data_IF_974319018898
#
_entry.id   IF_974319018898
#
_cell.length_a   1.000
_cell.length_b   1.000
_cell.length_c   1.000
_cell.angle_alpha   90.00
_cell.angle_beta   90.00
_cell.angle_gamma   90.00
#
_symmetry.space_group_name_H-M   'P 1'
#
loop_
_entity.id
_entity.type
_entity.pdbx_description
1 polymer ?
#
# COMPACT_ATOMS: atom_id res chain seq x y z
N UNK A 1 -9.72 1.21 -8.30
CA UNK A 1 -9.96 0.13 -8.11
C UNK A 1 -9.03 -0.59 -7.79
N UNK A 2 -9.70 -1.27 -6.15
CA UNK A 2 -8.51 -1.76 -5.39
C UNK A 2 -9.31 -3.56 -4.92
N UNK A 3 -8.25 -4.26 -5.28
CA UNK A 3 -8.45 -5.77 -5.01
C UNK A 3 -7.78 -6.24 -3.97
N UNK A 4 -8.29 -6.69 -3.10
CA UNK A 4 -7.03 -7.78 -2.07
C UNK A 4 -6.65 -9.38 -2.86
N UNK A 5 -5.21 -9.21 -2.87
CA UNK A 5 -4.39 -10.74 -3.58
C UNK A 5 -4.44 -11.52 -2.17
N UNK A 6 -4.81 -12.93 -2.90
CA UNK A 6 -4.92 -13.89 -2.22
C UNK A 6 -3.48 -14.15 -1.72
N UNK A 7 -2.60 -13.53 -1.49
CA UNK A 7 -1.39 -13.74 -0.78
C UNK A 7 -1.28 -12.87 0.75
N UNK A 8 -2.52 -12.27 0.99
CA UNK A 8 -2.46 -11.42 2.41
C UNK A 8 -3.15 -12.40 3.08
N UNK A 9 -2.18 -12.90 4.15
CA UNK A 9 -1.87 -13.66 5.43
C UNK A 9 -1.84 -13.06 6.47
N UNK A 10 -2.27 -13.41 7.77
CA UNK A 10 -1.80 -12.86 9.04
C UNK A 10 -1.41 -11.23 9.01
N UNK A 11 -0.18 -11.10 9.61
CA UNK A 11 -0.07 -9.49 9.55
C UNK A 11 0.66 -8.74 8.15
N UNK A 12 0.37 -10.02 7.20
CA UNK A 12 0.57 -9.13 5.09
C UNK A 12 -0.42 -9.08 4.80
N UNK A 13 -0.72 -7.96 4.41
CA UNK A 13 -2.08 -7.12 3.73
C UNK A 13 -1.20 -6.98 2.08
N UNK A 14 -2.17 -7.37 1.01
CA UNK A 14 -1.66 -7.35 -0.01
C UNK A 14 -2.87 -6.88 -1.32
N UNK A 15 -2.39 -5.84 -1.98
CA UNK A 15 -3.63 -5.20 -2.97
C UNK A 15 -3.01 -5.13 -4.33
N UNK A 16 -3.92 -5.26 -5.53
CA UNK A 16 -3.75 -4.83 -6.80
C UNK A 16 -5.03 -3.40 -6.48
N UNK A 17 -4.10 -2.40 -7.50
CA UNK A 17 -4.72 -1.08 -7.81
C UNK A 17 -4.43 -1.16 -9.01
N UNK A 18 -5.39 -1.01 -9.97
CA UNK A 18 -5.28 -0.55 -11.22
C UNK A 18 -6.67 0.34 -12.23
N UNK A 19 -6.22 1.01 -12.79
CA UNK A 19 -7.00 2.29 -13.59
C UNK A 19 -7.06 3.53 -12.62
N UNK A 20 -8.06 3.78 -12.48
CA UNK A 20 -8.83 4.92 -11.42
C UNK A 20 -9.00 5.06 -10.49
N UNK A 21 -8.01 4.88 -9.47
CA UNK A 21 -8.31 5.19 -7.97
C UNK A 21 -9.16 6.35 -6.91
N UNK A 22 -10.61 5.60 -6.76
CA UNK A 22 -11.60 6.68 -6.26
C UNK A 22 -11.52 6.79 -4.58
N UNK A 23 -12.05 7.70 -4.38
CA UNK A 23 -12.48 7.72 -2.72
C UNK A 23 -13.30 6.44 -1.90
N UNK A 24 -14.25 6.42 -2.54
CA UNK A 24 -15.18 4.88 -2.22
C UNK A 24 -13.78 3.53 -2.45
N UNK A 25 -13.19 3.37 -3.37
CA UNK A 25 -12.46 2.45 -3.31
C UNK A 25 -11.32 2.19 -1.93
N UNK A 26 -10.82 3.40 -1.85
CA UNK A 26 -9.91 3.68 -0.33
C UNK A 26 -11.23 3.12 1.28
N UNK A 27 -12.04 3.91 0.94
CA UNK A 27 -13.12 3.71 2.43
C UNK A 27 -13.87 2.43 2.42
N UNK A 28 -14.25 1.56 1.26
CA UNK A 28 -15.22 0.61 1.39
C UNK A 28 -14.35 -0.67 0.71
N UNK A 29 -13.05 -0.54 0.58
CA UNK A 29 -12.19 -1.74 0.30
C UNK A 29 -10.85 -1.91 1.22
N UNK A 30 -9.66 -0.94 1.22
CA UNK A 30 -8.63 -0.52 1.68
C UNK A 30 -8.66 -0.59 3.08
N UNK A 31 -9.15 0.62 3.33
CA UNK A 31 -9.51 0.91 4.97
C UNK A 31 -10.10 -0.01 6.09
N UNK A 32 -11.44 -0.69 5.63
CA UNK A 32 -11.81 -2.08 6.58
C UNK A 32 -11.18 -2.96 6.96
N UNK A 33 -9.80 -3.53 5.56
CA UNK A 33 -9.33 -4.36 5.62
C UNK A 33 -7.76 -4.67 6.59
N UNK A 34 -7.66 -2.91 6.32
CA UNK A 34 -6.49 -2.49 7.19
C UNK A 34 -6.93 -2.46 8.69
N UNK A 35 -7.81 -1.82 8.90
CA UNK A 35 -8.44 -1.90 10.45
C UNK A 35 -9.02 -3.30 10.89
N UNK A 36 -9.14 -3.79 10.43
CA UNK A 36 -9.52 -5.23 10.64
C UNK A 36 -8.04 -5.91 11.03
N UNK A 37 -7.10 -6.15 10.53
CA UNK A 37 -5.61 -6.04 10.41
C UNK A 37 -4.79 -5.66 11.99
N UNK A 38 -4.75 -4.84 11.95
CA UNK A 38 -4.47 -3.32 12.93
C UNK A 38 -5.17 -4.24 14.18
N UNK A 39 -6.48 -4.62 14.27
CA UNK A 39 -7.13 -5.28 15.17
C UNK A 39 -6.74 -6.66 15.85
N UNK A 40 -6.29 -7.52 14.92
CA UNK A 40 -5.42 -8.35 15.24
C UNK A 40 -4.22 -8.91 15.40
N UNK A 41 -3.58 -7.51 14.76
CA UNK A 41 -2.02 -7.70 14.86
C UNK A 41 -1.48 -5.94 15.25
N UNK A 42 -0.19 -6.49 16.23
CA UNK A 42 0.50 -5.03 16.59
C UNK A 42 0.77 -3.78 15.26
N UNK A 43 1.51 -5.22 14.77
CA UNK A 43 2.27 -4.44 13.46
C UNK A 43 1.97 -5.20 12.18
N UNK A 44 1.41 -4.46 11.03
CA UNK A 44 1.21 -5.20 9.71
C UNK A 44 2.00 -4.44 8.56
N UNK A 45 2.19 -5.04 7.34
CA UNK A 45 2.43 -5.23 6.62
C UNK A 45 1.98 -4.58 5.13
N UNK A 46 2.33 -3.87 4.35
CA UNK A 46 1.54 -3.85 3.60
C UNK A 46 2.24 -4.06 1.42
N UNK A 47 1.36 -4.76 0.58
CA UNK A 47 2.15 -4.98 -0.34
C UNK A 47 1.31 -4.09 -1.50
N UNK A 48 1.28 -3.44 -2.39
CA UNK A 48 0.37 -2.68 -3.52
C UNK A 48 1.26 -3.22 -4.34
N UNK A 49 0.36 -3.81 -5.71
CA UNK A 49 0.92 -4.08 -6.85
C UNK A 49 0.23 -3.18 -7.87
N UNK A 50 0.65 -2.02 -8.50
CA UNK A 50 -0.05 -1.14 -9.76
C UNK A 50 0.03 -1.69 -10.65
N UNK A 51 -1.43 -2.02 -11.73
CA UNK A 51 -1.22 -2.01 -12.58
C UNK A 51 -2.37 -1.47 -13.49
N UNK A 52 -1.59 -0.65 -14.99
CA UNK A 52 -2.02 0.46 -15.43
C UNK A 52 -3.09 1.65 -14.89
N UNK A 53 -1.97 1.91 -14.08
CA UNK A 53 -2.47 3.24 -13.05
C UNK A 53 -2.67 4.14 -13.66
N UNK A 54 -4.09 4.79 -13.43
CA UNK A 54 -4.07 6.21 -14.46
C UNK A 54 -4.45 7.26 -13.39
N UNK A 55 -3.71 7.24 -12.25
CA UNK A 55 -3.87 8.21 -10.76
C UNK A 55 -4.88 7.63 -10.54
N UNK A 56 -4.99 8.46 -9.01
CA UNK A 56 -6.19 8.67 -7.99
C UNK A 56 -6.88 10.21 -8.33
N UNK A 57 -8.43 10.01 -7.82
CA UNK A 57 -8.88 11.10 -7.53
C UNK A 57 -8.07 11.94 -5.96
N UNK A 58 -7.33 12.85 -6.27
CA UNK A 58 -7.45 13.35 -5.08
C UNK A 58 -8.49 14.03 -4.22
N UNK A 59 -8.56 13.77 -2.95
CA UNK A 59 -9.86 14.16 -2.03
C UNK A 59 -9.63 13.32 -0.57
N UNK A 60 -9.92 13.40 0.72
CA UNK A 60 -10.67 13.03 1.98
C UNK A 60 -10.18 11.67 2.11
N UNK A 61 -10.95 10.75 1.46
CA UNK A 61 -10.33 9.40 1.48
C UNK A 61 -8.79 9.12 1.26
N UNK A 62 -7.93 9.97 0.26
CA UNK A 62 -6.32 9.18 -0.05
C UNK A 62 -5.83 10.30 1.73
N UNK A 63 -6.37 11.49 1.94
CA UNK A 63 -6.10 12.04 3.19
C UNK A 63 -5.84 11.36 4.34
N UNK A 64 -6.78 10.62 4.27
CA UNK A 64 -7.60 9.62 5.43
C UNK A 64 -6.66 8.29 5.56
N UNK A 65 -6.48 8.03 4.35
CA UNK A 65 -6.07 6.56 4.27
C UNK A 65 -4.44 6.64 4.60
N UNK A 66 -3.63 8.05 3.85
CA UNK A 66 -2.48 8.27 4.44
C UNK A 66 -2.13 8.43 5.88
N UNK A 67 -3.47 9.37 6.90
CA UNK A 67 -3.57 9.19 8.28
C UNK A 67 -4.10 8.23 9.01
N UNK A 68 -4.59 6.89 8.39
CA UNK A 68 -4.56 5.39 8.63
C UNK A 68 -3.45 4.69 8.77
N UNK A 69 -2.35 5.18 7.75
CA UNK A 69 -1.14 4.76 7.72
C UNK A 69 -0.36 5.23 8.98
N UNK A 70 -0.60 6.88 9.09
CA UNK A 70 0.34 7.35 10.18
C UNK A 70 0.20 7.07 11.46
N UNK A 71 -0.83 5.84 11.82
CA UNK A 71 -0.64 5.53 13.07
C UNK A 71 0.71 4.10 12.65
N UNK A 72 1.65 4.32 13.83
CA UNK A 72 2.82 3.78 13.78
C UNK A 72 2.71 1.98 13.98
N UNK A 73 1.68 1.64 13.27
CA UNK A 73 1.60 0.01 13.13
C UNK A 73 2.14 -0.34 11.67
N UNK A 74 2.70 0.05 10.99
CA UNK A 74 2.77 -0.56 9.69
C UNK A 74 4.49 -0.29 9.30
N UNK A 75 4.76 -1.49 9.65
CA UNK A 75 6.31 -2.10 9.75
C UNK A 75 7.46 -1.71 8.41
N UNK A 76 6.35 -2.46 7.36
CA UNK A 76 7.30 -3.08 5.89
C UNK A 76 6.10 -2.08 5.12
N UNK A 77 6.48 -1.46 3.50
CA UNK A 77 5.31 -1.30 2.70
C UNK A 77 6.28 -1.47 1.46
N UNK A 78 5.69 -2.71 0.65
CA UNK A 78 6.29 -2.65 -0.31
C UNK A 78 5.41 -2.15 -2.00
N UNK A 79 5.77 -1.43 -2.60
CA UNK A 79 5.34 -0.78 -3.73
C UNK A 79 5.83 -1.40 -5.43
N UNK A 80 4.96 -2.46 -5.78
CA UNK A 80 5.66 -2.34 -7.52
C UNK A 80 4.36 -1.69 -8.40
N UNK A 81 5.73 -1.04 -8.63
CA UNK A 81 4.86 0.00 -9.67
C UNK A 81 5.15 -0.20 -11.02
N UNK A 82 4.70 0.77 -12.09
CA UNK A 82 4.77 -0.02 -13.80
C UNK A 82 5.65 1.41 -13.84
N UNK A 83 5.48 1.34 -15.31
CA UNK A 83 6.28 2.93 -15.75
C UNK A 83 5.63 3.97 -15.94
N UNK A 84 4.13 4.16 -15.60
CA UNK A 84 3.49 5.19 -15.42
C UNK A 84 3.03 5.71 -13.91
N UNK A 85 4.48 5.28 -13.43
CA UNK A 85 4.52 6.02 -11.11
C UNK A 85 5.49 6.81 -11.73
N UNK A 86 4.94 8.03 -11.31
CA UNK A 86 5.51 9.26 -10.87
C UNK A 86 6.69 9.55 -10.07
N UNK A 87 7.63 9.89 -10.30
CA UNK A 87 8.82 9.92 -9.26
C UNK A 87 8.36 10.81 -7.95
N UNK A 88 7.38 11.78 -8.54
CA UNK A 88 7.00 12.76 -7.43
C UNK A 88 6.67 11.90 -6.60
N UNK A 89 5.48 11.06 -6.52
CA UNK A 89 5.35 10.09 -5.57
C UNK A 89 6.11 9.36 -4.97
N UNK A 90 7.22 8.60 -5.48
CA UNK A 90 8.15 8.16 -4.42
C UNK A 90 8.53 8.96 -3.39
N UNK A 91 8.45 10.56 -3.72
CA UNK A 91 9.26 11.50 -2.51
C UNK A 91 7.69 11.06 -1.37
N UNK A 92 6.59 11.78 -1.84
CA UNK A 92 5.25 11.19 -1.11
C UNK A 92 5.69 10.52 0.04
N UNK A 93 5.62 8.90 -0.68
CA UNK A 93 6.01 7.80 -0.16
C UNK A 93 7.07 7.50 0.91
N UNK A 94 8.03 8.30 0.61
CA UNK A 94 9.13 8.30 1.05
C UNK A 94 9.10 9.39 2.33
N UNK A 95 8.80 10.42 2.28
CA UNK A 95 8.46 11.27 3.11
C UNK A 95 7.69 10.81 4.29
N UNK A 96 6.87 10.25 4.02
CA UNK A 96 5.40 9.35 4.57
C UNK A 96 6.38 7.98 5.72
N UNK A 97 7.10 7.82 5.17
CA UNK A 97 7.62 6.55 5.74
C UNK A 97 8.85 6.87 6.80
N UNK A 98 9.45 8.08 6.46
CA UNK A 98 10.15 8.93 7.37
C UNK A 98 9.69 8.84 8.66
N UNK A 99 8.39 9.97 8.69
CA UNK A 99 7.72 10.38 9.71
C UNK A 99 6.43 9.07 10.30
N UNK A 100 6.61 8.50 9.96
CA UNK A 100 5.96 6.67 10.81
C UNK A 100 7.20 5.80 10.53
N UNK A 101 8.00 5.81 10.51
CA UNK A 101 9.17 4.81 11.09
C UNK A 101 8.71 3.59 9.76
N UNK A 102 8.12 3.65 8.64
CA UNK A 102 7.52 2.48 8.20
C UNK A 102 9.00 2.11 7.24
N UNK A 103 9.33 0.90 7.01
CA UNK A 103 10.20 0.60 5.82
C UNK A 103 9.52 0.92 4.19
N UNK A 104 9.42 1.21 3.59
CA UNK A 104 9.19 1.37 1.91
C UNK A 104 10.30 1.04 1.15
N UNK A 105 10.08 0.10 0.31
CA UNK A 105 10.85 -0.36 -0.53
C UNK A 105 10.08 -0.36 -2.03
N UNK A 106 10.35 0.25 -3.56
CA UNK A 106 10.09 -0.05 -4.46
C UNK A 106 10.15 -1.03 -5.33
N UNK A 107 9.76 -1.35 -6.43
CA UNK A 107 10.29 -2.87 -7.03
C UNK A 107 9.26 -2.40 -8.45
N UNK A 108 9.92 -2.61 -9.68
CA UNK A 108 9.08 -2.54 -10.73
C UNK A 108 8.58 -4.00 -11.19
N UNK A 109 7.42 -3.94 -11.86
CA UNK A 109 6.43 -4.90 -11.90
C UNK A 109 7.15 -6.39 -12.41
N UNK A 110 8.07 -6.35 -13.07
CA UNK A 110 9.61 -7.88 -13.50
C UNK A 110 9.72 -8.16 -12.15
N UNK A 111 9.82 -7.71 -11.02
CA UNK A 111 10.08 -8.03 -9.62
C UNK A 111 9.21 -8.38 -8.98
N UNK A 112 8.17 -8.28 -8.85
CA UNK A 112 6.89 -8.66 -8.10
C UNK A 112 7.14 -9.57 -7.15
N UNK A 113 7.84 -10.72 -7.48
CA UNK A 113 8.57 -12.35 -6.80
C UNK A 113 9.55 -11.42 -6.00
N UNK A 114 10.56 -10.39 -6.39
CA UNK A 114 11.04 -9.66 -5.02
C UNK A 114 10.48 -8.80 -3.83
N UNK A 115 9.29 -8.39 -4.60
CA UNK A 115 8.59 -7.70 -3.15
C UNK A 115 7.42 -8.12 -2.62
N UNK A 116 6.84 -9.59 -3.05
CA UNK A 116 6.76 -10.75 -2.08
C UNK A 116 7.55 -11.47 -1.11
N UNK A 117 8.98 -11.38 -1.28
CA UNK A 117 9.80 -12.29 -1.05
C UNK A 117 10.19 -11.10 -0.07
N UNK A 118 10.54 -10.16 0.12
CA UNK A 118 11.12 -8.87 1.06
C UNK A 118 9.74 -8.48 2.06
N UNK A 119 8.55 -8.45 1.17
CA UNK A 119 7.59 -8.21 2.43
C UNK A 119 7.29 -9.57 3.62
N UNK A 120 7.68 -10.56 3.14
CA UNK A 120 7.58 -12.14 4.14
C UNK A 120 8.83 -12.28 4.65
N UNK A 121 10.10 -12.14 4.22
CA UNK A 121 11.22 -11.96 5.06
C UNK A 121 11.01 -11.40 6.23
N UNK A 122 11.43 -12.43 7.42
CA UNK A 122 11.36 -11.73 9.05
C UNK A 122 11.91 -10.71 9.08
#
# INVERSE_FOLDING_TARGET
>A
MIEKLPGSSGKILAFRLFGKLTEADYRDTLTPEIEKALKEHPKIRVLFTLERFEGWTVGGAWEDFTFALKLPKVERMAMVVDASWDEWMTWIFKGFATLTQTEVRFFRQDRNQEAWDWIRAE
#
